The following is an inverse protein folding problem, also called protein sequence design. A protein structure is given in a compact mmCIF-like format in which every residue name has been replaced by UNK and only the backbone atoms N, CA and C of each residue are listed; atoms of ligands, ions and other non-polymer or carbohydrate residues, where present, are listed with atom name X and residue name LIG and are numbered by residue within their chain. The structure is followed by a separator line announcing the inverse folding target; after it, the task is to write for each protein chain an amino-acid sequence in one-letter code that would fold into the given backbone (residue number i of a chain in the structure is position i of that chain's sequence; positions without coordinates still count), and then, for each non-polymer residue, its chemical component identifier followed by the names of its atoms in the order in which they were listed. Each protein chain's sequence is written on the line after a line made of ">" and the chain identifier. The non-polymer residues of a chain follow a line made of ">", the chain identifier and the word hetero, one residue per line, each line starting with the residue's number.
data_IF_154309365160
#
_entry.id   IF_154309365160
#
_cell.length_a   1.000
_cell.length_b   1.000
_cell.length_c   1.000
_cell.angle_alpha   90.00
_cell.angle_beta   90.00
_cell.angle_gamma   90.00
#
_symmetry.space_group_name_H-M   'P 1'
#
loop_
_entity.id
_entity.type
_entity.pdbx_description
1 polymer ?
#
# COMPACT_ATOMS: atom_id res chain seq x y z
N UNK A 1 -42.85 15.99 9.65
CA UNK A 1 -43.46 14.74 9.89
C UNK A 1 -43.67 14.58 11.30
N UNK A 2 -43.10 15.34 12.46
CA UNK A 2 -42.83 15.34 14.04
C UNK A 2 -44.29 16.61 14.25
N UNK A 3 -43.97 17.74 13.10
CA UNK A 3 -45.15 18.39 13.05
C UNK A 3 -46.55 17.88 13.28
N UNK A 4 -46.44 17.47 12.31
CA UNK A 4 -48.07 16.76 11.72
C UNK A 4 -48.01 15.86 12.83
N UNK A 5 -48.03 15.30 13.56
CA UNK A 5 -48.00 13.52 14.78
C UNK A 5 -48.40 14.51 16.05
N UNK A 6 -47.77 16.02 16.28
CA UNK A 6 -48.30 16.43 17.07
C UNK A 6 -49.84 17.39 16.73
N UNK A 7 -50.23 17.55 15.88
CA UNK A 7 -51.26 18.35 15.67
C UNK A 7 -52.26 16.90 15.41
N UNK A 8 -52.25 15.94 14.83
CA UNK A 8 -52.88 15.06 14.83
C UNK A 8 -52.89 14.51 16.90
N UNK A 9 -52.12 14.21 17.01
CA UNK A 9 -52.26 14.29 18.85
C UNK A 9 -53.06 15.42 19.54
N UNK A 10 -52.97 16.74 18.73
CA UNK A 10 -53.35 17.78 19.71
C UNK A 10 -54.83 17.40 19.18
N UNK A 11 -55.53 17.10 17.86
CA UNK A 11 -56.50 17.03 17.96
C UNK A 11 -57.22 15.68 18.24
N UNK A 12 -57.19 14.34 18.45
CA UNK A 12 -57.58 13.22 19.51
C UNK A 12 -57.62 13.73 20.55
N UNK A 13 -56.97 14.73 21.13
CA UNK A 13 -57.58 15.14 22.45
C UNK A 13 -58.70 15.91 22.93
N UNK A 14 -59.39 16.30 21.94
CA UNK A 14 -60.65 17.34 21.71
C UNK A 14 -61.55 16.20 21.48
N UNK A 15 -62.02 14.94 20.80
CA UNK A 15 -63.02 14.63 20.89
C UNK A 15 -63.08 13.48 21.85
N UNK A 16 -64.74 14.35 22.04
CA UNK A 16 -65.41 13.54 23.66
C UNK A 16 -65.97 12.16 23.18
N UNK A 17 -66.27 11.83 22.17
CA UNK A 17 -66.52 10.78 21.68
C UNK A 17 -65.79 9.85 20.54
N UNK A 18 -65.20 9.18 20.92
CA UNK A 18 -64.47 8.49 19.69
C UNK A 18 -65.51 6.80 19.58
N UNK A 19 -65.71 6.67 18.54
CA UNK A 19 -65.62 5.30 17.84
C UNK A 19 -64.92 4.20 18.17
N UNK A 20 -65.47 3.06 18.11
CA UNK A 20 -64.55 1.43 18.52
C UNK A 20 -63.80 1.46 17.75
N UNK A 21 -63.63 1.77 16.23
CA UNK A 21 -63.08 1.45 15.43
C UNK A 21 -61.77 2.74 15.31
N UNK A 22 -62.34 4.21 16.07
CA UNK A 22 -61.12 4.95 16.09
C UNK A 22 -60.48 4.75 17.26
N UNK A 23 -61.32 4.09 17.96
CA UNK A 23 -60.11 3.92 19.26
C UNK A 23 -59.15 2.53 19.01
N UNK A 24 -58.96 1.70 18.12
CA UNK A 24 -58.26 0.67 17.36
C UNK A 24 -57.39 1.47 16.67
N UNK A 25 -57.49 2.32 15.92
CA UNK A 25 -57.01 3.08 14.90
C UNK A 25 -55.65 4.17 15.67
N UNK A 26 -56.32 4.62 16.85
CA UNK A 26 -55.50 5.16 17.76
C UNK A 26 -54.68 4.70 18.77
N UNK A 27 -54.96 3.28 18.73
CA UNK A 27 -53.99 2.44 19.71
C UNK A 27 -53.00 1.34 19.17
N UNK A 28 -53.50 1.47 17.19
CA UNK A 28 -52.14 1.13 16.72
C UNK A 28 -51.47 1.99 16.17
N UNK A 29 -51.97 3.44 15.76
CA UNK A 29 -51.15 4.43 16.11
C UNK A 29 -49.97 4.72 17.23
N UNK A 30 -50.53 4.67 18.22
CA UNK A 30 -49.53 4.83 19.45
C UNK A 30 -48.40 3.95 19.25
N UNK A 31 -49.39 1.95 19.40
CA UNK A 31 -47.97 1.28 19.29
C UNK A 31 -47.04 1.31 18.02
N UNK A 32 -47.09 1.78 17.15
CA UNK A 32 -46.15 2.10 16.08
C UNK A 32 -45.13 3.32 16.35
N UNK A 33 -45.83 4.18 16.87
CA UNK A 33 -45.37 5.44 17.60
C UNK A 33 -44.23 5.03 18.81
N UNK A 34 -44.41 4.20 19.45
CA UNK A 34 -43.19 3.55 20.58
C UNK A 34 -42.45 2.96 19.92
N UNK A 35 -43.08 1.91 18.76
CA UNK A 35 -41.96 1.21 17.99
C UNK A 35 -40.79 2.17 17.11
N UNK A 36 -41.19 2.92 16.25
CA UNK A 36 -40.70 4.15 16.08
C UNK A 36 -39.28 5.23 16.83
N UNK A 37 -40.48 5.26 18.44
CA UNK A 37 -39.49 5.98 18.85
C UNK A 37 -38.39 5.55 19.62
N UNK A 38 -38.59 3.88 19.98
CA UNK A 38 -37.55 2.88 20.12
C UNK A 38 -36.50 2.50 19.24
N UNK A 39 -36.71 2.55 18.06
CA UNK A 39 -36.04 2.58 17.16
C UNK A 39 -35.13 3.82 17.16
N UNK A 40 -35.44 4.92 17.24
CA UNK A 40 -34.63 6.41 17.06
C UNK A 40 -33.97 6.33 18.55
N UNK A 41 -34.32 5.83 19.71
CA UNK A 41 -33.93 6.14 21.29
C UNK A 41 -32.85 5.05 20.98
N UNK A 42 -32.72 4.18 20.38
CA UNK A 42 -31.89 3.11 19.65
C UNK A 42 -31.33 3.47 19.01
N UNK A 43 -31.04 4.39 17.96
CA UNK A 43 -29.87 4.85 17.26
C UNK A 43 -29.57 6.37 17.49
N UNK A 44 -29.95 7.00 18.50
CA UNK A 44 -29.24 8.31 19.07
C UNK A 44 -28.42 7.54 20.24
N UNK A 45 -28.61 6.24 20.47
CA UNK A 45 -27.66 5.43 21.84
C UNK A 45 -26.29 4.76 20.93
N UNK A 46 -26.40 4.47 20.20
CA UNK A 46 -25.59 3.70 18.80
C UNK A 46 -24.77 4.97 18.30
N UNK A 47 -25.16 6.31 17.85
CA UNK A 47 -24.81 7.61 17.57
C UNK A 47 -24.00 8.01 18.52
N UNK A 48 -24.53 7.98 19.93
CA UNK A 48 -23.86 8.76 21.01
C UNK A 48 -22.22 7.38 21.45
N UNK A 49 -22.85 6.28 21.14
CA UNK A 49 -21.58 5.24 21.47
C UNK A 49 -20.30 5.09 20.53
N UNK A 50 -20.99 5.53 18.78
CA UNK A 50 -19.99 6.19 17.76
C UNK A 50 -19.21 7.09 18.23
N UNK A 51 -19.78 8.56 18.46
CA UNK A 51 -19.01 9.91 18.77
C UNK A 51 -18.87 9.54 20.00
N UNK A 52 -18.70 8.62 20.90
CA UNK A 52 -17.58 8.68 22.35
C UNK A 52 -16.52 7.63 22.09
N UNK A 53 -16.56 6.65 21.07
CA UNK A 53 -15.94 5.71 20.26
C UNK A 53 -15.03 6.52 19.55
N UNK A 54 -15.02 7.69 19.06
CA UNK A 54 -14.07 8.28 17.95
C UNK A 54 -13.04 9.17 19.06
N UNK A 55 -11.99 9.60 17.97
CA UNK A 55 -11.33 9.74 18.26
C UNK A 55 -11.58 11.21 18.60
N UNK A 56 -11.82 12.32 17.29
CA UNK A 56 -12.25 13.33 17.62
C UNK A 56 -13.51 13.33 16.21
N UNK A 57 -14.12 14.56 16.34
CA UNK A 57 -15.53 14.38 14.96
C UNK A 57 -14.87 14.48 13.98
N UNK A 58 -13.24 15.23 13.92
CA UNK A 58 -12.70 15.80 12.17
C UNK A 58 -11.78 14.89 11.61
N UNK A 59 -11.33 13.84 12.64
CA UNK A 59 -9.96 12.55 13.02
C UNK A 59 -10.68 11.72 12.93
N UNK A 60 -10.43 10.50 12.40
CA UNK A 60 -10.56 8.65 12.22
C UNK A 60 -9.64 8.60 12.18
N UNK A 61 -9.31 7.13 12.98
CA UNK A 61 -8.20 6.74 13.46
C UNK A 61 -8.66 4.94 12.35
N UNK A 62 -7.35 4.27 12.04
CA UNK A 62 -7.63 3.02 11.74
C UNK A 62 -6.31 2.14 12.38
N UNK A 63 -6.78 0.98 12.18
CA UNK A 63 -6.08 -0.15 12.47
C UNK A 63 -5.89 -0.70 11.54
N UNK A 64 -4.62 -1.67 10.98
CA UNK A 64 -4.12 -2.80 10.61
C UNK A 64 -2.76 -3.44 11.29
N UNK A 65 -2.84 -4.68 11.43
CA UNK A 65 -1.55 -5.77 11.68
C UNK A 65 -1.44 -6.64 10.66
N UNK A 66 -0.72 -7.27 10.46
CA UNK A 66 0.06 -8.53 9.72
C UNK A 66 0.63 -9.39 10.80
N UNK A 67 0.49 -10.39 10.57
CA UNK A 67 1.45 -11.75 10.79
C UNK A 67 2.14 -12.24 9.76
N UNK A 68 3.05 -13.45 9.38
CA UNK A 68 3.41 -13.74 8.65
C UNK A 68 3.95 -15.24 9.65
N UNK A 69 3.94 -16.46 8.85
CA UNK A 69 4.54 -17.05 9.45
C UNK A 69 5.55 -17.92 7.96
N UNK A 70 6.32 -18.61 7.51
CA UNK A 70 6.56 -19.30 6.39
C UNK A 70 8.38 -19.38 6.47
N UNK A 71 8.83 -20.51 5.38
CA UNK A 71 10.00 -20.25 5.05
C UNK A 71 10.75 -19.86 3.73
N UNK A 72 11.92 -19.61 3.91
CA UNK A 72 12.09 -19.08 2.36
C UNK A 72 13.85 -20.15 2.33
N UNK A 73 13.71 -21.07 0.84
CA UNK A 73 14.48 -21.55 0.60
C UNK A 73 15.30 -20.83 0.00
N UNK A 74 16.62 -20.89 -0.90
CA UNK A 74 17.10 -20.40 -1.15
C UNK A 74 17.89 -18.72 -0.79
N UNK A 75 17.62 -17.96 0.06
CA UNK A 75 17.58 -16.95 1.06
C UNK A 75 19.25 -17.15 1.56
N UNK A 76 20.00 -16.38 1.24
CA UNK A 76 21.49 -16.00 1.69
C UNK A 76 21.17 -14.76 2.65
N UNK A 77 21.64 -14.99 4.23
CA UNK A 77 21.89 -13.56 4.87
C UNK A 77 23.41 -13.69 5.34
N UNK A 78 23.74 -12.36 5.23
CA UNK A 78 25.08 -12.38 6.04
C UNK A 78 24.78 -12.01 7.56
N UNK A 79 25.58 -12.63 8.01
CA UNK A 79 26.16 -12.51 9.72
C UNK A 79 26.88 -12.16 10.02
N UNK A 80 26.89 -10.52 10.30
CA UNK A 80 28.05 -10.04 10.48
C UNK A 80 29.20 -10.58 12.01
N UNK A 81 30.24 -10.83 10.97
CA UNK A 81 31.27 -11.62 12.25
C UNK A 81 31.29 -10.75 13.69
N UNK A 82 30.74 -10.16 13.78
CA UNK A 82 31.01 -9.17 15.31
C UNK A 82 32.40 -8.41 15.62
N UNK A 83 32.67 -7.71 16.73
CA UNK A 83 33.57 -7.25 17.11
C UNK A 83 34.47 -7.95 18.04
N UNK A 84 35.96 -8.62 18.02
CA UNK A 84 36.23 -9.13 18.85
C UNK A 84 37.63 -8.01 19.51
N UNK A 85 37.85 -8.49 20.92
CA UNK A 85 39.16 -8.05 21.19
C UNK A 85 40.14 -8.87 21.46
N UNK A 86 41.32 -8.42 21.05
CA UNK A 86 42.25 -9.48 21.21
C UNK A 86 43.35 -8.49 21.94
N UNK A 87 43.82 -8.78 23.27
CA UNK A 87 45.00 -8.60 24.19
C UNK A 87 46.22 -9.28 23.97
N UNK A 88 47.41 -8.65 23.80
CA UNK A 88 48.73 -9.11 23.65
C UNK A 88 49.53 -8.48 23.46
N UNK A 89 50.88 -8.86 23.08
CA UNK A 89 51.94 -7.96 22.18
C UNK A 89 52.16 -7.91 20.70
N UNK A 90 51.49 -7.18 20.21
CA UNK A 90 51.56 -7.63 19.01
C UNK A 90 52.42 -7.19 18.04
N UNK A 91 53.34 -6.11 18.42
CA UNK A 91 54.16 -5.80 17.92
C UNK A 91 55.45 -5.85 18.56
N UNK A 92 55.97 -6.96 19.91
CA UNK A 92 56.87 -7.22 19.87
C UNK A 92 57.43 -6.39 21.18
N UNK A 93 57.16 -4.87 21.52
CA UNK A 93 58.09 -4.35 22.19
C UNK A 93 57.77 -4.75 23.91
N UNK A 94 57.15 -6.00 24.07
CA UNK A 94 56.90 -6.19 25.56
C UNK A 94 55.63 -5.95 26.53
N UNK A 95 55.41 -4.71 25.99
CA UNK A 95 54.07 -4.62 26.31
C UNK A 95 52.27 -5.00 25.43
N UNK A 96 51.14 -5.32 26.41
CA UNK A 96 50.10 -5.76 25.62
C UNK A 96 49.09 -4.84 25.00
N UNK A 97 49.29 -4.78 23.90
CA UNK A 97 48.45 -4.27 23.05
C UNK A 97 47.13 -4.94 23.26
N UNK A 98 46.23 -3.75 22.94
CA UNK A 98 44.44 -4.52 22.46
C UNK A 98 44.33 -3.49 21.35
N UNK A 99 44.27 -5.03 20.75
CA UNK A 99 43.41 -4.98 19.16
C UNK A 99 42.00 -5.14 19.10
N UNK A 100 41.23 -4.36 18.35
CA UNK A 100 40.16 -4.64 18.29
C UNK A 100 39.94 -5.54 16.33
N UNK A 101 39.96 -6.76 16.78
CA UNK A 101 39.65 -7.79 15.26
C UNK A 101 38.32 -7.61 14.69
N UNK A 102 37.96 -7.46 13.80
CA UNK A 102 36.74 -7.35 12.94
C UNK A 102 36.87 -9.15 12.78
N UNK A 103 35.91 -9.88 13.27
CA UNK A 103 35.97 -11.39 12.27
C UNK A 103 35.05 -10.71 10.75
N UNK A 104 35.27 -11.58 10.29
CA UNK A 104 34.82 -11.45 8.50
C UNK A 104 33.22 -12.19 9.11
N UNK A 105 32.50 -11.37 8.40
CA UNK A 105 31.03 -11.65 8.07
C UNK A 105 31.16 -12.91 7.27
N UNK A 106 29.82 -14.01 7.74
CA UNK A 106 29.41 -15.00 7.09
C UNK A 106 28.13 -15.56 6.28
N UNK A 107 28.46 -15.57 5.04
CA UNK A 107 26.90 -15.68 4.46
C UNK A 107 26.33 -17.16 5.18
N UNK A 108 25.17 -17.51 5.07
CA UNK A 108 24.72 -18.55 5.61
C UNK A 108 22.98 -18.40 5.10
N UNK A 109 23.26 -19.98 4.88
CA UNK A 109 21.21 -19.83 3.63
C UNK A 109 20.20 -20.04 5.06
N UNK A 110 19.31 -19.10 5.15
CA UNK A 110 18.13 -18.81 6.08
C UNK A 110 16.88 -19.89 5.57
N UNK A 111 17.02 -21.01 6.12
CA UNK A 111 16.34 -22.02 5.80
C UNK A 111 15.05 -22.22 6.80
N UNK A 112 15.45 -21.87 8.20
CA UNK A 112 14.19 -21.54 9.18
C UNK A 112 12.80 -21.11 8.82
N UNK A 113 11.94 -21.45 9.36
CA UNK A 113 10.78 -20.95 9.83
C UNK A 113 10.83 -19.97 10.87
N UNK A 114 9.94 -18.74 9.62
CA UNK A 114 10.82 -17.23 10.42
C UNK A 114 9.00 -16.93 11.00
N UNK A 115 8.82 -15.83 11.62
CA UNK A 115 7.90 -15.11 12.19
C UNK A 115 8.25 -13.80 12.15
N UNK A 116 7.05 -13.25 11.35
CA UNK A 116 6.85 -11.49 11.11
C UNK A 116 6.19 -11.28 11.38
N UNK A 117 6.10 -9.92 11.58
CA UNK A 117 4.84 -8.98 11.98
C UNK A 117 5.06 -7.24 11.60
N UNK A 118 3.67 -6.83 11.18
CA UNK A 118 3.99 -5.31 10.90
C UNK A 118 2.35 -4.65 11.93
N UNK A 119 2.40 -3.40 12.03
CA UNK A 119 1.28 -2.65 12.35
C UNK A 119 1.44 -1.29 11.99
N UNK A 120 -0.08 -0.81 11.89
CA UNK A 120 -0.41 0.45 11.18
C UNK A 120 -0.92 1.02 12.04
N UNK A 121 -1.29 2.14 12.42
CA UNK A 121 -2.10 3.33 12.61
C UNK A 121 -2.34 4.21 11.73
N UNK A 122 -3.12 4.59 10.84
CA UNK A 122 -3.19 5.54 10.03
C UNK A 122 -4.73 6.54 10.93
N UNK A 123 -3.91 8.04 10.98
CA UNK A 123 -5.38 9.48 11.66
C UNK A 123 -5.44 10.36 10.37
N UNK A 124 -6.50 9.95 9.74
CA UNK A 124 -7.03 10.83 8.34
C UNK A 124 -8.22 11.77 9.21
N UNK A 125 -7.70 13.20 8.49
CA UNK A 125 -8.44 14.36 9.39
C UNK A 125 -8.72 15.47 8.07
N UNK A 126 -9.78 15.40 8.38
CA UNK A 126 -10.34 16.41 6.64
C UNK A 126 -10.55 18.41 7.50
N UNK A 127 -10.17 18.89 7.04
CA UNK A 127 -10.16 20.37 7.14
C UNK A 127 -11.97 21.05 6.91
N UNK A 128 -11.72 20.47 5.35
CA UNK A 128 -13.22 21.48 4.91
C UNK A 128 -14.10 20.56 4.27
N UNK A 129 -13.84 18.80 4.84
CA UNK A 129 -14.73 18.17 4.27
C UNK A 129 -14.41 16.78 2.98
N UNK A 130 -13.63 17.80 2.31
CA UNK A 130 -13.40 17.19 0.93
C UNK A 130 -11.56 17.56 0.63
N UNK A 131 -10.63 17.77 1.74
CA UNK A 131 -9.77 17.09 1.72
C UNK A 131 -9.37 16.27 2.54
N UNK A 132 -7.78 15.77 2.74
CA UNK A 132 -7.90 14.95 3.71
C UNK A 132 -6.25 15.36 4.25
N UNK A 133 -5.92 14.82 5.21
CA UNK A 133 -4.42 15.28 5.58
C UNK A 133 -4.75 13.52 6.36
N UNK A 134 -3.41 13.14 6.51
CA UNK A 134 -3.06 11.93 6.25
C UNK A 134 -1.87 11.56 7.33
N UNK A 135 -1.60 10.54 8.03
CA UNK A 135 -0.52 10.36 9.03
C UNK A 135 -0.81 8.87 9.74
N UNK A 136 0.61 8.08 9.00
CA UNK A 136 0.43 7.09 9.21
C UNK A 136 1.82 6.96 10.34
N UNK A 137 1.42 5.85 10.99
CA UNK A 137 2.55 5.29 12.08
C UNK A 137 2.56 4.16 12.23
N UNK A 138 3.64 3.49 11.73
CA UNK A 138 3.88 2.01 11.21
C UNK A 138 5.18 1.65 12.06
N UNK A 139 5.44 0.51 12.57
CA UNK A 139 5.86 -0.76 13.31
C UNK A 139 6.22 -1.89 12.68
N UNK A 140 7.15 -2.91 12.24
CA UNK A 140 7.31 -4.12 11.90
C UNK A 140 8.88 -4.89 12.12
N UNK A 141 8.73 -5.90 11.35
CA UNK A 141 9.16 -6.67 11.82
C UNK A 141 9.55 -7.81 10.62
N UNK A 142 10.58 -7.53 9.99
CA UNK A 142 10.25 -8.44 8.69
C UNK A 142 11.17 -9.15 8.10
N UNK A 143 11.43 -10.43 8.24
CA UNK A 143 12.82 -11.56 7.88
C UNK A 143 12.28 -12.44 6.92
N UNK A 144 11.01 -12.29 6.57
CA UNK A 144 10.68 -13.26 5.46
C UNK A 144 10.31 -12.08 4.25
N UNK A 145 11.18 -12.34 3.33
CA UNK A 145 11.10 -11.35 2.16
C UNK A 145 10.00 -11.86 1.49
N UNK A 146 9.54 -10.59 0.71
CA UNK A 146 8.07 -10.44 -0.29
C UNK A 146 6.85 -10.67 0.53
N UNK A 147 6.53 -9.83 1.82
CA UNK A 147 5.67 -9.46 2.41
C UNK A 147 5.70 -8.14 3.09
N UNK A 148 6.99 -7.09 2.99
CA UNK A 148 7.29 -5.47 3.18
C UNK A 148 6.65 -6.00 4.64
N UNK A 149 6.80 -6.79 5.78
CA UNK A 149 6.36 -6.26 6.88
C UNK A 149 7.85 -5.75 8.17
N UNK A 150 8.60 -5.65 7.48
CA UNK A 150 9.63 -4.51 7.66
C UNK A 150 9.50 -3.09 7.66
N UNK A 151 9.68 -2.66 9.24
CA UNK A 151 9.81 -1.20 8.91
C UNK A 151 10.86 -0.28 9.43
N UNK A 152 11.39 0.47 9.35
CA UNK A 152 12.65 1.61 9.55
C UNK A 152 12.93 1.63 10.61
N UNK A 153 12.51 1.36 11.58
CA UNK A 153 13.07 1.55 13.08
C UNK A 153 12.85 0.16 13.94
N UNK A 154 12.40 -1.13 12.69
CA UNK A 154 11.78 -2.12 13.37
C UNK A 154 10.75 -2.37 14.24
N UNK A 155 11.02 -2.67 15.40
CA UNK A 155 9.75 -2.43 16.65
C UNK A 155 9.40 -1.43 16.94
N UNK A 156 10.09 -0.27 16.91
CA UNK A 156 9.73 1.30 17.37
C UNK A 156 8.72 1.96 16.40
N UNK A 157 7.63 2.14 17.06
CA UNK A 157 6.31 2.85 16.25
C UNK A 157 7.36 4.26 15.76
N UNK A 158 7.37 4.57 14.47
CA UNK A 158 8.12 5.45 13.69
C UNK A 158 6.39 6.81 12.59
N UNK A 159 6.41 7.74 12.46
CA UNK A 159 5.93 7.86 11.59
C UNK A 159 6.67 7.69 9.88
N UNK A 160 5.84 6.87 9.71
CA UNK A 160 6.13 6.06 7.99
C UNK A 160 5.49 7.30 7.31
N UNK A 161 4.41 7.83 7.14
CA UNK A 161 4.29 9.23 6.31
C UNK A 161 3.31 10.35 6.82
N UNK A 162 3.41 11.39 5.92
CA UNK A 162 2.63 12.08 5.88
C UNK A 162 1.70 12.96 5.05
N UNK A 163 0.71 12.90 4.17
CA UNK A 163 0.30 13.73 3.32
C UNK A 163 -0.85 14.57 3.40
N UNK A 164 -0.71 15.61 2.55
CA UNK A 164 -2.31 16.57 2.03
C UNK A 164 -2.95 16.26 1.19
N UNK A 165 -4.05 15.97 0.25
CA UNK A 165 -4.64 16.35 -0.30
C UNK A 165 -5.79 16.77 -0.40
N UNK A 166 -6.10 17.41 -1.93
CA UNK A 166 -6.43 18.28 -1.56
C UNK A 166 -7.06 18.77 -2.89
N UNK A 167 -8.56 18.75 -3.09
CA UNK A 167 -9.36 18.87 -4.53
C UNK A 167 -9.45 20.24 -4.22
N UNK A 168 -8.85 21.22 -5.92
CA UNK A 168 -9.43 22.87 -6.51
C UNK A 168 -10.59 22.08 -7.60
N UNK A 169 -11.80 22.48 -6.92
CA UNK A 169 -12.91 22.51 -7.78
C UNK A 169 -13.27 20.69 -8.35
N UNK A 170 -14.08 20.66 -9.28
CA UNK A 170 -14.44 19.13 -9.34
C UNK A 170 -13.52 18.01 -10.19
N UNK A 171 -12.72 18.66 -10.83
CA UNK A 171 -11.23 17.97 -11.63
C UNK A 171 -10.08 17.79 -10.74
N UNK A 172 -9.49 18.88 -10.67
CA UNK A 172 -8.26 18.69 -9.94
C UNK A 172 -7.79 18.37 -8.60
N UNK A 173 -6.78 16.84 -8.77
CA UNK A 173 -6.68 16.77 -7.02
C UNK A 173 -5.07 17.26 -6.75
N UNK A 174 -4.65 17.78 -6.01
CA UNK A 174 -3.56 18.02 -5.58
C UNK A 174 -3.00 17.14 -4.41
N UNK A 175 -1.76 16.94 -3.76
CA UNK A 175 -0.82 16.13 -2.57
C UNK A 175 0.05 16.97 -2.81
N UNK A 176 1.06 17.11 -1.53
CA UNK A 176 1.79 16.88 -0.74
C UNK A 176 2.28 16.49 0.28
N UNK A 177 3.24 15.56 0.62
CA UNK A 177 3.72 14.41 1.23
C UNK A 177 5.12 14.64 1.69
N UNK A 178 5.73 13.76 2.65
CA UNK A 178 6.79 13.55 3.31
C UNK A 178 6.49 11.81 3.47
N UNK A 179 7.38 10.83 2.95
CA UNK A 179 7.13 9.51 3.36
C UNK A 179 6.31 8.76 2.52
N UNK A 180 5.49 9.44 1.42
CA UNK A 180 4.39 8.91 0.75
C UNK A 180 5.09 9.02 -0.94
N UNK A 181 4.98 8.39 -1.72
CA UNK A 181 4.92 8.13 -3.20
C UNK A 181 4.82 9.47 -4.24
N UNK A 182 5.65 9.86 -4.78
CA UNK A 182 5.00 11.04 -5.84
C UNK A 182 4.11 10.38 -6.78
N UNK A 183 3.97 8.88 -7.14
CA UNK A 183 2.86 8.56 -7.68
C UNK A 183 1.11 8.56 -7.11
N UNK A 184 1.12 8.70 -5.48
CA UNK A 184 0.21 8.54 -5.09
C UNK A 184 -1.29 9.17 -5.57
N UNK A 185 -1.48 9.97 -6.77
CA UNK A 185 -2.69 10.00 -7.81
C UNK A 185 -2.56 9.16 -8.66
N UNK A 186 -1.75 8.55 -9.50
CA UNK A 186 -1.68 8.29 -10.66
C UNK A 186 -3.07 6.91 -10.59
N UNK A 187 -3.29 6.94 -11.99
CA UNK A 187 -4.09 6.06 -11.90
C UNK A 187 -3.77 4.83 -12.93
N UNK A 188 -2.73 4.19 -12.53
CA UNK A 188 -2.16 3.01 -13.00
C UNK A 188 -3.18 1.65 -13.34
N UNK A 189 -2.89 1.40 -14.79
CA UNK A 189 -3.82 0.73 -15.53
C UNK A 189 -3.51 -1.49 -14.56
N UNK A 190 -3.83 -1.50 -13.71
CA UNK A 190 -3.47 -2.55 -13.03
C UNK A 190 -4.51 -2.88 -11.93
N UNK A 191 -4.57 -4.23 -12.34
CA UNK A 191 -6.28 -4.73 -10.99
C UNK A 191 -5.32 -5.71 -10.37
N UNK A 192 -3.80 -6.25 -10.19
CA UNK A 192 -3.51 -7.53 -9.77
C UNK A 192 -2.96 -6.97 -7.90
N UNK A 193 -3.61 -7.52 -6.98
CA UNK A 193 -3.27 -7.19 -6.06
C UNK A 193 -2.81 -8.24 -5.15
N UNK A 194 -1.61 -9.04 -5.37
CA UNK A 194 -0.75 -10.20 -4.78
C UNK A 194 -0.71 -9.67 -3.60
N UNK A 195 -0.07 -10.83 -2.84
CA UNK A 195 0.37 -10.26 -1.06
C UNK A 195 1.97 -10.08 -1.43
N UNK A 196 2.83 -10.71 -2.32
CA UNK A 196 4.45 -10.02 -2.50
C UNK A 196 4.50 -8.73 -2.81
N UNK A 197 5.52 -8.02 -2.26
CA UNK A 197 6.13 -6.41 -2.55
C UNK A 197 6.48 -6.69 -3.69
N UNK A 198 7.01 -7.48 -4.84
CA UNK A 198 7.85 -7.80 -6.03
C UNK A 198 6.72 -7.59 -6.98
N UNK A 199 5.88 -8.42 -6.54
CA UNK A 199 4.75 -8.90 -8.03
C UNK A 199 3.18 -7.91 -7.55
N UNK A 200 3.01 -7.29 -6.63
CA UNK A 200 1.71 -6.41 -5.96
C UNK A 200 1.90 -5.02 -6.78
N UNK A 201 0.64 -5.05 -7.63
CA UNK A 201 0.25 -3.61 -8.54
C UNK A 201 0.96 -3.29 -10.13
N UNK A 202 1.23 -4.95 -9.84
CA UNK A 202 2.11 -4.69 -11.17
C UNK A 202 3.37 -4.97 -11.57
N UNK A 203 4.24 -5.26 -9.81
CA UNK A 203 5.59 -4.89 -10.00
C UNK A 203 5.78 -3.91 -10.10
N UNK A 204 7.14 -4.21 -10.41
CA UNK A 204 8.19 -2.85 -11.07
C UNK A 204 7.57 -1.92 -12.05
N UNK A 205 6.96 -2.72 -12.47
CA UNK A 205 6.20 -1.76 -13.80
C UNK A 205 5.64 -0.15 -13.49
N UNK A 206 6.23 0.74 -13.81
CA UNK A 206 6.16 2.28 -13.77
C UNK A 206 5.94 2.63 -12.07
N UNK A 207 6.78 2.25 -11.37
CA UNK A 207 7.51 2.31 -10.37
C UNK A 207 8.59 3.61 -10.03
N UNK A 208 9.17 4.07 -11.37
CA UNK A 208 10.30 4.77 -10.83
C UNK A 208 9.74 6.09 -10.29
N UNK A 209 8.73 6.45 -9.59
CA UNK A 209 8.45 7.33 -8.54
C UNK A 209 8.28 6.93 -7.48
N UNK A 210 8.46 5.55 -6.94
CA UNK A 210 7.54 4.92 -5.86
C UNK A 210 9.08 4.28 -4.63
N UNK A 211 9.56 5.86 -4.51
CA UNK A 211 10.68 6.02 -3.76
C UNK A 211 9.79 6.24 -2.57
N UNK A 212 10.56 5.30 -1.50
CA UNK A 212 10.05 5.73 -0.23
C UNK A 212 10.74 6.28 0.77
N UNK A 213 10.26 6.38 2.01
CA UNK A 213 10.87 6.72 3.70
C UNK A 213 10.80 8.17 3.64
N UNK A 214 11.91 8.85 2.78
CA UNK A 214 12.36 10.05 3.41
C UNK A 214 12.75 11.27 2.35
N UNK A 215 11.51 10.82 1.06
CA UNK A 215 11.58 11.71 0.20
C UNK A 215 10.25 12.74 0.58
N UNK A 216 10.40 13.74 0.14
CA UNK A 216 9.52 14.99 -0.29
C UNK A 216 8.18 14.47 -1.50
N UNK A 217 7.14 14.31 -1.20
CA UNK A 217 6.40 14.37 -2.17
C UNK A 217 5.14 15.35 -3.09
N UNK A 218 5.22 15.30 -4.20
CA UNK A 218 4.18 16.42 -4.74
C UNK A 218 3.46 15.62 -5.90
N UNK A 219 2.30 16.35 -5.96
CA UNK A 219 1.22 15.87 -7.40
C UNK A 219 0.61 16.29 -7.61
N UNK A 220 -0.09 16.44 -8.92
CA UNK A 220 -1.53 16.55 -9.23
C UNK A 220 -2.33 15.41 -10.35
N UNK A 221 -3.05 15.14 -9.86
CA UNK A 221 -4.37 14.24 -10.89
C UNK A 221 -5.35 15.39 -11.76
N UNK A 222 -5.58 15.51 -13.01
CA UNK A 222 -6.89 15.67 -13.65
C UNK A 222 -7.79 15.07 -14.38
N UNK A 223 -8.99 14.90 -13.96
CA UNK A 223 -9.78 14.13 -13.98
C UNK A 223 -10.72 14.96 -15.62
N UNK A 224 -10.51 14.58 -17.12
CA UNK A 224 -11.05 14.39 -17.60
C UNK A 224 -12.92 14.53 -18.53
N UNK A 225 -13.20 13.46 -17.60
CA UNK A 225 -14.15 12.66 -17.31
C UNK A 225 -14.05 11.64 -18.53
N UNK A 226 -15.30 10.73 -18.46
CA UNK A 226 -15.52 9.82 -19.63
C UNK A 226 -14.17 8.62 -19.26
N UNK A 227 -13.66 8.57 -18.10
CA UNK A 227 -12.57 7.63 -17.55
C UNK A 227 -10.68 8.27 -18.06
N UNK A 228 -10.75 9.39 -18.51
CA UNK A 228 -9.14 9.71 -19.00
C UNK A 228 -8.70 10.37 -17.65
N UNK A 229 -7.91 10.42 -17.03
CA UNK A 229 -7.17 11.32 -16.08
C UNK A 229 -5.12 11.00 -16.75
N UNK A 230 -4.98 12.36 -16.63
CA UNK A 230 -3.97 12.64 -16.53
C UNK A 230 -2.91 13.14 -15.26
N UNK A 231 -2.07 12.53 -14.88
CA UNK A 231 -1.58 12.54 -13.17
C UNK A 231 0.04 13.32 -13.89
N UNK A 232 0.54 14.08 -12.85
CA UNK A 232 2.02 14.42 -12.77
C UNK A 232 2.44 13.79 -11.17
N UNK A 233 3.60 13.93 -11.12
CA UNK A 233 4.05 13.35 -9.58
C UNK A 233 5.51 13.56 -9.67
N UNK A 234 5.97 14.06 -8.63
CA UNK A 234 7.48 14.29 -8.50
C UNK A 234 8.12 14.01 -6.71
N UNK A 235 8.90 13.67 -6.49
CA UNK A 235 9.74 13.09 -5.47
C UNK A 235 11.40 13.82 -5.17
N UNK A 236 11.74 13.90 -4.00
CA UNK A 236 13.16 14.85 -3.82
C UNK A 236 13.28 14.75 -2.25
N UNK A 237 14.69 14.61 -1.82
CA UNK A 237 14.76 14.61 -0.44
C UNK A 237 14.53 15.66 0.15
N UNK A 238 14.98 16.73 -0.27
CA UNK A 238 14.57 17.85 0.16
C UNK A 238 15.51 18.75 1.44
N UNK A 239 16.11 17.50 1.77
CA UNK A 239 17.21 18.06 2.57
C UNK A 239 17.54 19.64 2.12
N UNK A 240 18.56 20.33 3.13
CA UNK A 240 19.30 21.18 3.34
C UNK A 240 20.71 21.48 2.69
N UNK A 241 21.32 20.09 2.34
CA UNK A 241 22.34 20.21 1.62
C UNK A 241 22.36 19.76 0.17
N UNK A 242 21.57 19.27 -0.40
CA UNK A 242 20.96 18.66 -1.38
C UNK A 242 19.77 19.70 -2.08
N UNK A 243 18.78 19.99 -1.58
CA UNK A 243 17.45 20.64 -1.52
C UNK A 243 16.46 19.81 -2.08
N UNK A 244 15.69 20.69 -3.12
CA UNK A 244 14.62 20.40 -4.11
C UNK A 244 15.01 20.77 -5.05
N UNK A 245 14.63 19.98 -6.54
CA UNK A 245 14.84 20.87 -7.49
C UNK A 245 16.21 21.32 -7.86
N UNK A 246 17.39 20.85 -7.17
CA UNK A 246 18.85 20.93 -7.37
C UNK A 246 19.45 20.44 -8.09
N UNK A 247 20.69 20.37 -8.33
CA UNK A 247 21.55 19.86 -9.16
C UNK A 247 22.29 18.77 -8.01
N UNK A 248 22.80 19.04 -6.62
CA UNK A 248 22.92 18.27 -5.86
C UNK A 248 21.78 17.43 -5.46
N UNK A 249 20.49 17.27 -5.21
CA UNK A 249 19.37 16.50 -5.12
C UNK A 249 19.36 15.40 -6.24
N UNK A 250 18.99 14.47 -5.47
CA UNK A 250 18.10 13.23 -6.67
C UNK A 250 16.08 13.46 -6.59
N UNK A 251 16.25 13.99 -7.52
CA UNK A 251 14.76 14.10 -7.74
C UNK A 251 14.36 13.09 -9.03
N UNK A 252 13.56 12.83 -8.57
CA UNK A 252 12.28 12.40 -9.58
C UNK A 252 11.31 13.01 -10.42
N UNK A 253 10.89 12.80 -11.32
CA UNK A 253 9.53 13.44 -12.04
C UNK A 253 8.58 12.43 -13.08
N UNK A 254 7.59 12.28 -12.85
CA UNK A 254 6.83 11.24 -13.28
C UNK A 254 5.30 12.02 -14.20
N UNK A 255 5.24 11.38 -15.57
CA UNK A 255 3.88 12.07 -15.88
C UNK A 255 3.13 10.55 -16.26
N UNK A 256 1.58 10.42 -15.76
CA UNK A 256 0.86 9.70 -16.47
C UNK A 256 -0.09 9.94 -16.81
N UNK A 257 -0.86 9.64 -18.32
CA UNK A 257 -2.03 9.36 -19.04
C UNK A 257 -2.89 8.17 -18.76
N UNK A 258 -4.00 8.09 -18.31
CA UNK A 258 -4.88 7.11 -18.19
C UNK A 258 -5.66 6.84 -18.76
N UNK A 259 -6.59 5.24 -19.03
CA UNK A 259 -8.02 5.65 -19.12
C UNK A 259 -8.50 4.52 -18.78
N UNK A 260 -9.18 4.13 -17.82
CA UNK A 260 -9.74 3.21 -17.10
C UNK A 260 -11.18 3.47 -17.14
N UNK A 261 -11.73 1.99 -17.17
CA UNK A 261 -13.23 2.26 -16.86
C UNK A 261 -13.50 0.91 -16.23
N UNK A 262 -14.63 0.30 -15.34
CA UNK A 262 -14.94 -0.89 -14.44
C UNK A 262 -14.46 -1.89 -15.35
N UNK A 263 -14.48 -2.40 -16.38
CA UNK A 263 -14.14 -4.09 -17.38
C UNK A 263 -12.69 -3.69 -17.65
N UNK A 264 -12.19 -2.61 -18.31
CA UNK A 264 -10.82 -2.47 -18.77
C UNK A 264 -10.52 -1.24 -18.68
N UNK A 265 -8.41 -0.94 -18.49
CA UNK A 265 -8.20 -0.09 -18.73
C UNK A 265 -6.62 0.03 -18.99
N UNK A 266 -6.20 1.11 -19.57
CA UNK A 266 -4.74 1.18 -20.43
C UNK A 266 -4.52 2.32 -19.86
N UNK A 267 -2.92 2.46 -18.87
CA UNK A 267 -2.16 3.86 -18.87
C UNK A 267 -0.67 3.77 -19.55
N UNK A 268 -0.09 4.66 -19.78
CA UNK A 268 0.93 5.03 -20.12
C UNK A 268 1.83 6.22 -19.28
N UNK A 269 2.89 5.55 -18.86
CA UNK A 269 3.64 6.51 -17.64
C UNK A 269 5.11 6.88 -18.39
N UNK A 270 5.61 7.84 -18.25
CA UNK A 270 6.86 8.03 -18.47
C UNK A 270 7.55 9.07 -16.96
N UNK A 271 9.04 8.90 -17.04
CA UNK A 271 9.51 9.49 -15.52
C UNK A 271 10.90 9.45 -16.16
N UNK A 272 11.77 10.27 -15.26
CA UNK A 272 12.83 10.95 -15.21
C UNK A 272 13.38 10.95 -13.89
N UNK A 273 14.38 10.31 -13.46
CA UNK A 273 15.27 9.78 -12.18
C UNK A 273 16.42 10.68 -12.42
N UNK A 274 16.75 11.52 -11.10
CA UNK A 274 18.53 11.84 -11.24
C UNK A 274 18.87 10.89 -10.10
N UNK A 275 19.91 10.15 -10.88
CA UNK A 275 20.47 9.15 -10.33
C UNK A 275 21.69 9.91 -9.34
N UNK A 276 22.48 10.83 -9.96
CA UNK A 276 23.51 11.83 -9.56
C UNK A 276 23.61 12.87 -10.61
N UNK A 277 24.73 14.15 -10.02
CA UNK A 277 24.62 15.53 -10.33
C UNK A 277 25.07 15.30 -11.85
N UNK A 278 24.92 13.88 -12.79
CA UNK A 278 25.62 14.14 -14.06
C UNK A 278 24.70 13.08 -14.91
N UNK A 279 23.97 12.36 -13.83
CA UNK A 279 23.08 11.00 -14.46
C UNK A 279 21.90 10.93 -14.27
N UNK A 280 21.08 11.34 -15.51
CA UNK A 280 19.65 10.91 -15.29
C UNK A 280 18.41 9.52 -15.76
N UNK A 281 18.03 8.72 -15.55
CA UNK A 281 17.94 7.48 -15.49
C UNK A 281 16.12 7.73 -16.22
N UNK A 282 15.80 7.44 -17.54
CA UNK A 282 14.48 7.74 -18.17
C UNK A 282 13.87 6.36 -18.51
N UNK A 283 12.59 6.44 -17.51
CA UNK A 283 11.78 4.91 -17.50
C UNK A 283 10.55 6.04 -18.88
N UNK A 284 9.98 4.12 -19.40
CA UNK A 284 8.19 4.33 -20.53
C UNK A 284 7.86 2.98 -19.91
N UNK A 285 6.37 3.26 -19.42
CA UNK A 285 5.84 2.08 -18.97
C UNK A 285 4.32 2.17 -19.43
N UNK A 286 3.73 0.95 -20.00
CA UNK A 286 2.47 0.83 -20.40
C UNK A 286 2.03 -0.51 -19.37
N UNK A 287 0.52 -0.34 -19.11
CA UNK A 287 0.23 -1.06 -18.21
C UNK A 287 -1.15 -1.12 -18.33
N UNK A 288 -1.73 -2.05 -18.70
CA UNK A 288 -3.42 -2.23 -19.10
C UNK A 288 -3.95 -3.63 -18.21
N UNK A 289 -5.53 -3.50 -17.95
CA UNK A 289 -6.07 -4.65 -17.47
C UNK A 289 -7.64 -4.58 -18.27
N UNK A 290 -7.72 -5.94 -18.17
CA UNK A 290 -8.99 -6.60 -18.48
C UNK A 290 -9.78 -7.26 -17.56
N UNK A 291 -10.59 -6.68 -16.69
CA UNK A 291 -12.03 -7.61 -15.93
C UNK A 291 -13.31 -8.19 -16.57
N UNK A 292 -13.54 -9.48 -16.27
CA UNK A 292 -15.01 -10.04 -17.63
C UNK A 292 -16.01 -9.64 -16.73
N UNK A 293 -17.04 -9.15 -17.20
CA UNK A 293 -18.14 -9.08 -16.08
C UNK A 293 -18.82 -10.47 -15.81
N UNK A 294 -18.37 -11.42 -16.08
CA UNK A 294 -18.72 -12.42 -15.95
C UNK A 294 -17.74 -13.32 -15.01
N UNK A 295 -18.72 -13.74 -13.72
CA UNK A 295 -17.61 -14.57 -12.87
C UNK A 295 -17.42 -15.76 -13.18
N UNK A 296 -16.26 -16.26 -12.97
CA UNK A 296 -15.28 -17.37 -13.50
C UNK A 296 -14.14 -17.13 -14.28
N UNK A 297 -14.01 -15.96 -14.98
CA UNK A 297 -12.65 -15.87 -15.47
C UNK A 297 -12.08 -14.57 -14.86
N UNK A 298 -10.87 -14.83 -14.80
CA UNK A 298 -10.05 -13.95 -14.10
C UNK A 298 -9.90 -12.17 -14.85
N UNK A 299 -9.79 -11.43 -13.73
CA UNK A 299 -8.98 -10.67 -14.13
C UNK A 299 -7.48 -10.35 -14.62
N UNK A 300 -6.99 -9.93 -15.82
CA UNK A 300 -5.89 -9.83 -16.69
C UNK A 300 -4.77 -8.75 -16.36
N UNK A 301 -3.87 -8.53 -15.52
CA UNK A 301 -3.43 -7.46 -15.66
C UNK A 301 -2.36 -7.72 -16.24
N UNK A 302 -1.65 -6.40 -17.11
CA UNK A 302 -0.43 -6.36 -18.01
C UNK A 302 0.68 -5.66 -17.89
N UNK A 303 1.56 -5.17 -17.43
CA UNK A 303 2.66 -4.33 -17.49
C UNK A 303 3.95 -4.44 -18.38
N UNK A 304 4.30 -3.56 -18.90
CA UNK A 304 5.85 -3.56 -19.94
C UNK A 304 6.58 -2.17 -19.74
N UNK A 305 7.48 -2.23 -19.16
CA UNK A 305 8.20 -0.54 -19.28
C UNK A 305 10.07 -1.32 -19.45
N UNK A 306 10.40 0.03 -20.10
CA UNK A 306 11.91 0.11 -20.91
C UNK A 306 12.40 1.63 -20.15
N UNK A 307 13.71 1.19 -19.71
CA UNK A 307 14.70 2.80 -18.91
C UNK A 307 15.66 2.88 -19.89
N UNK A 308 16.83 3.71 -19.71
CA UNK A 308 17.74 3.83 -20.07
C UNK A 308 18.43 4.91 -19.19
N UNK A 309 19.53 3.91 -19.08
CA UNK A 309 20.35 4.57 -17.71
C UNK A 309 21.17 5.20 -18.59
N UNK A 310 21.38 6.81 -17.80
CA UNK A 310 21.80 8.09 -18.48
C UNK A 310 23.69 8.29 -18.20
N UNK A 311 23.83 7.00 -17.34
CA UNK A 311 25.03 6.91 -17.01
C UNK A 311 26.17 6.91 -17.86
N UNK A 312 26.64 7.94 -18.36
CA UNK A 312 28.19 7.82 -19.06
C UNK A 312 29.21 6.91 -19.02
N UNK A 313 29.21 6.32 -17.68
CA UNK A 313 29.76 5.32 -16.96
C UNK A 313 29.35 4.08 -16.85
N UNK A 314 28.09 3.78 -17.12
CA UNK A 314 27.47 2.76 -17.02
C UNK A 314 27.89 1.85 -18.47
N UNK A 315 28.09 0.58 -18.33
CA UNK A 315 28.08 -0.37 -19.56
C UNK A 315 26.78 -0.73 -20.19
N UNK A 316 25.20 -0.24 -19.25
CA UNK A 316 24.17 -0.61 -19.48
C UNK A 316 23.43 0.13 -19.87
N UNK A 317 23.04 0.01 -21.38
CA UNK A 317 22.37 1.43 -22.25
C UNK A 317 20.63 0.66 -21.71
N UNK A 318 20.11 0.13 -21.47
CA UNK A 318 18.51 -0.55 -21.79
C UNK A 318 18.14 -1.51 -20.29
N UNK A 319 17.24 -0.96 -19.83
CA UNK A 319 16.52 -1.94 -19.11
C UNK A 319 15.29 -2.57 -18.98
N UNK A 320 14.43 -3.41 -18.52
CA UNK A 320 13.53 -3.55 -19.07
C UNK A 320 12.51 -4.25 -18.05
N UNK A 321 11.10 -3.86 -18.18
CA UNK A 321 10.45 -4.86 -17.19
C UNK A 321 9.55 -4.95 -17.41
N UNK A 322 8.64 -6.60 -16.88
CA UNK A 322 7.13 -6.70 -17.51
C UNK A 322 6.70 -7.48 -16.19
N UNK A 323 5.19 -7.72 -16.57
CA UNK A 323 4.53 -7.70 -15.75
C UNK A 323 3.14 -8.95 -16.17
N UNK A 324 2.94 -9.69 -15.67
CA UNK A 324 1.51 -10.57 -15.87
C UNK A 324 0.88 -10.90 -15.07
N UNK A 325 -0.58 -10.82 -14.51
CA UNK A 325 -1.56 -11.43 -13.63
C UNK A 325 -2.25 -11.63 -13.98
N UNK A 326 -3.13 -12.51 -13.35
CA UNK A 326 -4.25 -13.41 -13.63
C UNK A 326 -4.75 -13.53 -12.04
N UNK A 327 -6.09 -12.78 -11.55
CA UNK A 327 -6.71 -12.89 -10.36
C UNK A 327 -8.37 -13.18 -10.46
N UNK A 328 -9.04 -14.32 -9.99
CA UNK A 328 -10.19 -14.35 -9.45
C UNK A 328 -10.71 -13.88 -8.51
N UNK A 329 -11.31 -12.83 -8.21
CA UNK A 329 -11.97 -12.22 -7.31
C UNK A 329 -13.48 -13.13 -6.40
N UNK A 330 -13.94 -13.74 -7.03
CA UNK A 330 -14.66 -14.50 -6.68
C UNK A 330 -13.96 -16.45 -6.71
N UNK A 331 -13.34 -16.41 -6.28
CA UNK A 331 -13.27 -18.63 -5.96
C UNK A 331 -13.28 -18.76 -5.54
N UNK A 332 -14.53 -19.63 -4.79
CA UNK A 332 -15.29 -19.57 -3.30
C UNK A 332 -15.68 -18.48 -2.84
N UNK A 333 -14.75 -18.43 -1.60
CA UNK A 333 -15.07 -17.10 -0.57
C UNK A 333 -13.92 -16.35 -0.36
N UNK A 334 -12.87 -16.82 -1.17
CA UNK A 334 -12.11 -15.78 -1.29
C UNK A 334 -11.34 -15.27 -2.86
N UNK A 335 -9.97 -14.92 -2.99
CA UNK A 335 -9.50 -14.04 -3.80
C UNK A 335 -8.41 -15.44 -4.13
N UNK A 336 -8.12 -15.40 -5.39
CA UNK A 336 -7.39 -16.95 -5.82
C UNK A 336 -6.25 -15.63 -6.97
N UNK A 337 -5.21 -15.77 -6.95
CA UNK A 337 -4.05 -14.71 -7.83
C UNK A 337 -2.91 -15.85 -8.25
N UNK A 338 -2.92 -15.53 -9.63
CA UNK A 338 -1.46 -16.44 -10.07
C UNK A 338 -0.62 -15.27 -10.84
N UNK A 339 0.82 -15.00 -10.83
CA UNK A 339 1.54 -13.46 -11.53
C UNK A 339 2.89 -14.10 -11.92
N UNK A 340 3.33 -13.55 -12.59
CA UNK A 340 4.86 -13.57 -13.13
C UNK A 340 5.51 -12.44 -13.64
N UNK A 341 6.53 -11.87 -12.93
CA UNK A 341 7.03 -10.48 -13.68
C UNK A 341 8.15 -10.50 -13.37
N UNK A 342 9.34 -9.49 -13.79
CA UNK A 342 10.73 -8.81 -13.33
C UNK A 342 10.54 -9.15 -11.65
N UNK A 343 11.56 -9.30 -10.98
CA UNK A 343 12.06 -8.97 -9.85
C UNK A 343 12.64 -7.87 -9.85
N UNK A 344 13.52 -7.47 -10.94
CA UNK A 344 14.71 -6.72 -11.05
C UNK A 344 14.66 -6.35 -12.51
N UNK A 345 14.68 -4.92 -12.70
CA UNK A 345 15.14 -4.82 -14.45
C UNK A 345 15.68 -5.79 -14.70
N UNK A 346 15.30 -6.06 -16.07
CA UNK A 346 16.46 -6.90 -17.27
C UNK A 346 17.47 -5.93 -17.69
N UNK A 347 18.56 -5.95 -17.73
CA UNK A 347 20.06 -5.18 -17.69
C UNK A 347 19.80 -6.20 -19.52
N UNK A 348 20.52 -5.18 -20.67
CA UNK A 348 20.72 -5.75 -21.59
C UNK A 348 21.99 -6.76 -21.96
N UNK A 349 21.44 -8.13 -22.12
CA UNK A 349 22.45 -8.86 -22.59
C UNK A 349 22.53 -10.31 -21.22
N UNK A 350 21.63 -9.69 -20.07
CA UNK A 350 21.95 -10.49 -19.24
C UNK A 350 20.65 -11.35 -18.85
N UNK A 351 20.66 -12.66 -18.25
CA UNK A 351 19.67 -13.26 -17.83
C UNK A 351 18.30 -11.73 -17.55
N UNK A 352 17.27 -12.79 -17.68
CA UNK A 352 15.46 -12.61 -17.11
C UNK A 352 15.62 -12.83 -15.59
N UNK A 353 15.79 -11.98 -14.65
CA UNK A 353 15.42 -12.50 -13.35
C UNK A 353 13.81 -12.38 -12.91
N UNK A 354 12.97 -13.27 -12.96
CA UNK A 354 11.76 -13.80 -12.79
C UNK A 354 10.86 -14.07 -11.58
N UNK A 355 9.86 -12.87 -11.28
CA UNK A 355 9.98 -13.87 -9.94
C UNK A 355 8.22 -14.44 -10.50
N UNK A 356 7.80 -15.62 -9.88
CA UNK A 356 6.40 -16.43 -10.14
C UNK A 356 5.33 -16.64 -8.56
N UNK A 357 4.73 -16.20 -8.49
CA UNK A 357 3.54 -15.93 -7.30
C UNK A 357 2.46 -17.00 -7.50
N UNK A 358 1.88 -17.46 -6.43
CA UNK A 358 0.40 -18.25 -6.27
C UNK A 358 -0.01 -17.92 -5.03
N UNK A 359 -1.63 -17.34 -4.61
CA UNK A 359 -2.00 -17.05 -3.39
C UNK A 359 -3.27 -17.20 -3.37
N UNK A 360 -3.96 -17.51 -1.96
CA UNK A 360 -5.15 -17.69 -1.96
C UNK A 360 -5.80 -16.67 -0.57
N UNK A 361 -6.54 -15.31 -0.98
CA UNK A 361 -6.58 -14.86 0.21
C UNK A 361 -8.46 -14.98 0.59
N UNK A 362 -8.28 -15.81 1.76
CA UNK A 362 -9.44 -16.13 2.37
C UNK A 362 -9.88 -15.39 3.25
N UNK A 363 -11.81 -13.96 3.26
CA UNK A 363 -11.93 -13.27 4.10
C UNK A 363 -12.22 -14.46 5.56
N UNK A 364 -11.98 -14.71 6.60
CA UNK A 364 -12.68 -14.97 7.72
C UNK A 364 -13.74 -14.33 8.27
N UNK A 365 -13.93 -12.60 8.09
CA UNK A 365 -14.75 -12.01 8.31
C UNK A 365 -14.31 -10.45 7.72
N UNK A 366 -14.71 -9.44 8.29
CA UNK A 366 -14.59 -7.99 7.82
C UNK A 366 -13.42 -7.63 8.21
N UNK A 367 -12.83 -8.15 9.80
CA UNK A 367 -11.98 -7.33 10.31
C UNK A 367 -10.91 -8.79 9.74
N UNK A 368 -10.67 -9.54 9.36
CA UNK A 368 -9.86 -10.61 9.37
C UNK A 368 -9.51 -11.98 7.94
N UNK A 369 -8.33 -11.62 7.70
CA UNK A 369 -7.88 -12.27 6.37
C UNK A 369 -6.94 -12.88 6.33
N UNK A 370 -6.68 -14.60 5.87
CA UNK A 370 -6.01 -15.26 5.53
C UNK A 370 -5.42 -15.12 4.20
N UNK A 371 -3.99 -15.43 3.96
CA UNK A 371 -3.59 -15.10 2.93
C UNK A 371 -2.01 -16.78 2.58
N UNK A 372 -2.49 -17.82 2.46
CA UNK A 372 -1.39 -18.23 1.70
C UNK A 372 -0.55 -17.63 0.76
N UNK A 373 0.58 -18.00 0.88
CA UNK A 373 1.36 -17.86 -0.55
C UNK A 373 2.57 -18.97 -0.81
N UNK A 374 2.88 -18.83 -1.93
CA UNK A 374 4.25 -19.57 -2.80
C UNK A 374 4.68 -19.10 -4.04
N UNK A 375 5.59 -18.39 -3.53
CA UNK A 375 6.64 -18.04 -4.55
C UNK A 375 8.32 -18.53 -4.79
N UNK A 376 8.08 -18.14 -5.98
CA UNK A 376 9.63 -18.38 -6.70
C UNK A 376 10.16 -17.13 -7.15
N UNK A 377 11.77 -17.20 -7.04
CA UNK A 377 12.43 -15.97 -7.54
C UNK A 377 13.97 -16.22 -8.01
N UNK A 378 14.24 -16.35 -9.75
CA UNK A 378 14.87 -16.40 -9.92
C UNK A 378 16.47 -15.64 -9.00
N UNK A 379 17.42 -16.14 -9.22
CA UNK A 379 18.46 -15.45 -8.60
C UNK A 379 19.70 -15.50 -9.68
N UNK A 380 20.92 -14.84 -9.40
CA UNK A 380 21.87 -14.45 -10.37
C UNK A 380 22.88 -15.67 -10.62
N UNK A 381 23.38 -16.02 -12.35
CA UNK A 381 23.38 -17.04 -12.40
C UNK A 381 25.18 -17.60 -11.44
N UNK A 382 24.58 -19.35 -11.24
CA UNK A 382 25.52 -19.48 -10.48
C UNK A 382 25.14 -19.69 -8.61
N UNK A 383 23.65 -19.08 -8.33
CA UNK A 383 22.62 -19.11 -6.96
C UNK A 383 21.52 -19.79 -7.26
N UNK A 384 20.91 -20.62 -6.36
CA UNK A 384 19.66 -21.53 -6.00
C UNK A 384 18.84 -20.53 -6.24
N UNK A 385 17.60 -20.99 -7.05
CA UNK A 385 16.66 -20.01 -6.80
C UNK A 385 16.16 -19.69 -5.90
N UNK A 386 15.62 -18.63 -5.11
CA UNK A 386 14.41 -18.42 -3.96
C UNK A 386 13.18 -18.80 -3.92
N UNK A 387 12.84 -19.74 -3.12
CA UNK A 387 11.53 -20.31 -2.87
C UNK A 387 11.35 -20.20 -1.40
N UNK A 388 9.68 -19.16 -1.61
CA UNK A 388 9.23 -18.65 0.00
C UNK A 388 7.59 -19.63 -0.21
N UNK A 389 7.54 -20.22 1.04
CA UNK A 389 5.99 -20.53 1.55
C UNK A 389 5.47 -19.76 2.61
N UNK A 390 4.41 -19.58 2.84
CA UNK A 390 4.06 -18.40 3.96
C UNK A 390 2.83 -18.21 3.74
N UNK A 391 1.94 -18.05 5.09
CA UNK A 391 0.49 -17.67 5.47
C UNK A 391 0.72 -16.28 6.28
N UNK A 392 0.22 -15.00 5.71
CA UNK A 392 -0.25 -14.09 6.52
C UNK A 392 -1.28 -13.70 6.62
N UNK A 393 -1.94 -13.18 8.14
CA UNK A 393 -2.54 -13.34 8.57
C UNK A 393 -3.28 -11.75 8.45
N UNK A 394 -3.45 -11.23 8.15
CA UNK A 394 -4.62 -9.69 8.16
C UNK A 394 -4.98 -9.16 8.54
N UNK A 395 -5.53 -7.96 9.78
CA UNK A 395 -6.33 -7.93 10.61
C UNK A 395 -6.50 -6.19 10.42
N UNK A 396 -8.02 -5.60 10.00
CA UNK A 396 -8.18 -4.18 10.04
C UNK A 396 -9.23 -3.81 10.98
N UNK A 397 -8.99 -2.86 11.53
CA UNK A 397 -10.57 -2.16 12.14
C UNK A 397 -10.28 -0.70 12.70
#
# INVERSE_FOLDING_TARGET
>A
RFEAAAIINSCLKDFAQITEQERRLVDEFNSEIVLIKSSIDGQDARLNEFEASSFSSTTVASFSADFAIGAVDGKSVTVSGGTGTVTGDVDSDGTDDTVVVQNADSTQNAEAVGFDYSYEIGLTTSFTGEDSLDVTLAAGVGTLSELDLSKDDGSTLVVDGISYTMPLGDKLTTFISHGVEGSALFSTACVYEGPSDTLSSCGAVSSAIDEDDQAIGAGASYDFGNGFIASFGYEGQGDTTAGLSSKEGMDSLAGQIAYAKDTYGISLTGARIETSETADDTFTAINAFFRPESGGLPSISFGYEWGDDGSEASTVDETTSYFVGLQWDELGDGVFGIAAGTHTPIIENNDSLIMYETYYSYPVNDGITITPLIYTKDQAAGTDNETGVMVKTSFSF
#
